data_IF_024531897250
#
_entry.id   IF_024531897250
#
_cell.length_a   1.000
_cell.length_b   1.000
_cell.length_c   1.000
_cell.angle_alpha   90.00
_cell.angle_beta   90.00
_cell.angle_gamma   90.00
#
_symmetry.space_group_name_H-M   'P 1'
#
loop_
_entity.id
_entity.type
_entity.pdbx_description
1 polymer ?
#
# COMPACT_ATOMS: atom_id res chain seq x y z
N UNK A 1 0.23 14.66 17.18
CA UNK A 1 -0.07 13.85 16.13
C UNK A 1 0.47 14.31 14.90
N UNK A 2 1.60 13.23 13.87
CA UNK A 2 2.12 13.47 12.97
C UNK A 2 1.61 12.85 11.78
N UNK A 3 1.23 12.92 10.76
CA UNK A 3 1.00 12.49 8.80
C UNK A 3 2.70 11.28 8.40
N UNK A 4 2.80 10.61 8.57
CA UNK A 4 3.54 9.74 7.64
C UNK A 4 2.94 9.33 6.32
N UNK A 5 3.75 9.52 5.02
CA UNK A 5 3.10 8.74 3.94
C UNK A 5 4.71 8.04 3.37
N UNK A 6 4.30 6.80 3.10
CA UNK A 6 4.33 5.86 2.40
C UNK A 6 4.68 5.36 1.23
N UNK A 7 5.67 5.73 0.28
CA UNK A 7 5.98 4.81 -1.14
C UNK A 7 6.58 3.44 -1.18
N UNK A 8 5.27 2.41 -1.59
CA UNK A 8 5.82 1.43 -1.27
C UNK A 8 6.27 0.64 -2.71
N UNK A 9 7.38 0.34 -2.87
CA UNK A 9 7.57 -0.44 -4.28
C UNK A 9 7.90 -1.31 -4.78
N UNK A 10 7.81 -2.37 -3.74
CA UNK A 10 8.22 -4.15 -3.57
C UNK A 10 7.28 -4.86 -4.41
N UNK A 11 7.70 -5.81 -4.50
CA UNK A 11 6.13 -6.26 -4.45
C UNK A 11 5.86 -7.42 -3.09
N UNK A 12 4.72 -7.76 -3.53
CA UNK A 12 3.72 -8.84 -2.51
C UNK A 12 4.28 -10.25 -2.77
N UNK A 13 4.86 -10.82 -1.74
CA UNK A 13 5.43 -11.79 -1.32
C UNK A 13 6.79 -11.99 -1.36
N UNK A 14 7.91 -12.77 -1.00
CA UNK A 14 9.05 -12.99 -0.74
C UNK A 14 9.78 -11.56 -0.67
N UNK A 15 9.79 -10.61 0.12
CA UNK A 15 9.88 -8.83 -0.33
C UNK A 15 9.91 -8.05 1.41
N UNK A 16 10.64 -8.85 2.00
CA UNK A 16 11.00 -8.01 3.26
C UNK A 16 10.52 -6.45 3.66
N UNK A 17 10.88 -6.01 2.70
CA UNK A 17 10.79 -4.42 2.95
C UNK A 17 9.25 -4.55 2.43
N UNK A 18 8.43 -4.94 1.57
CA UNK A 18 6.70 -4.88 1.85
C UNK A 18 6.31 -5.12 2.87
N UNK A 19 6.73 -6.63 3.49
CA UNK A 19 6.14 -6.77 4.94
C UNK A 19 6.54 -5.79 6.09
N UNK A 20 7.94 -5.46 5.57
CA UNK A 20 8.17 -4.09 7.31
C UNK A 20 7.11 -2.82 6.46
N UNK A 21 6.61 -2.32 5.33
CA UNK A 21 5.84 -1.14 4.85
C UNK A 21 4.38 -1.67 6.06
N UNK A 22 4.13 -3.02 5.83
CA UNK A 22 2.58 -3.08 6.02
C UNK A 22 2.54 -3.19 7.78
N UNK A 23 3.68 -3.65 8.52
CA UNK A 23 3.89 -3.70 9.64
C UNK A 23 4.55 -2.49 10.12
N UNK A 24 5.21 -1.10 9.67
CA UNK A 24 5.01 -0.09 10.31
C UNK A 24 3.95 1.00 10.08
N UNK A 25 3.65 1.05 9.22
CA UNK A 25 2.05 1.03 9.08
C UNK A 25 0.88 1.07 9.96
N UNK A 26 1.06 -0.07 10.16
CA UNK A 26 -0.11 -0.69 11.51
C UNK A 26 0.65 -0.18 12.77
N UNK A 27 2.14 -0.10 13.31
CA UNK A 27 2.81 0.37 14.29
C UNK A 27 2.19 1.89 14.26
N UNK A 28 2.65 2.93 13.64
CA UNK A 28 2.12 3.87 13.37
C UNK A 28 0.90 5.05 13.65
N UNK A 29 -0.31 3.96 12.84
CA UNK A 29 -1.71 4.01 13.07
C UNK A 29 -1.92 3.83 14.29
N UNK A 30 -1.65 2.48 15.08
CA UNK A 30 -1.75 2.13 16.50
C UNK A 30 -1.27 3.22 17.62
N UNK A 31 -0.04 4.07 16.97
CA UNK A 31 0.38 5.30 17.84
C UNK A 31 -0.64 6.64 17.69
N UNK A 32 -1.45 6.02 17.09
CA UNK A 32 -2.44 7.49 16.26
C UNK A 32 -2.09 8.04 15.71
N UNK A 33 -0.72 7.66 14.56
CA UNK A 33 -0.43 9.09 13.60
C UNK A 33 -1.58 8.90 12.17
N UNK A 34 -1.35 9.71 11.56
CA UNK A 34 -2.31 9.34 10.33
C UNK A 34 -1.30 8.81 9.09
N UNK A 35 -2.13 7.76 8.69
CA UNK A 35 -0.93 7.27 7.50
C UNK A 35 -1.76 6.94 6.15
N UNK A 36 -0.37 7.31 4.93
CA UNK A 36 -1.16 6.95 3.88
C UNK A 36 0.19 6.21 3.22
N UNK A 37 -0.44 5.07 2.18
CA UNK A 37 0.65 4.31 1.52
C UNK A 37 0.21 4.72 0.36
N UNK A 38 1.40 4.57 -0.54
CA UNK A 38 1.25 4.75 -2.22
C UNK A 38 1.53 3.44 -2.02
N UNK A 39 0.92 2.55 -3.74
CA UNK A 39 1.40 0.93 -3.97
C UNK A 39 2.35 1.71 -5.30
N UNK A 40 3.44 1.35 -5.84
CA UNK A 40 4.03 1.63 -6.97
C UNK A 40 4.63 0.31 -7.67
N UNK A 41 5.07 0.56 -8.81
CA UNK A 41 6.41 -0.96 -9.34
C UNK A 41 5.60 -2.12 -8.77
N UNK A 42 6.42 -2.77 -8.25
CA UNK A 42 6.07 -4.62 -7.98
C UNK A 42 4.75 -4.08 -6.95
N UNK A 43 5.14 -2.98 -6.18
CA UNK A 43 4.27 -3.16 -5.06
C UNK A 43 2.39 -2.80 -5.48
N UNK A 44 2.28 -2.62 -6.45
CA UNK A 44 0.86 -2.48 -7.40
C UNK A 44 0.23 -3.61 -7.48
N UNK A 45 0.83 -4.92 -7.53
CA UNK A 45 -0.05 -6.04 -7.53
C UNK A 45 -0.64 -6.58 -6.66
N UNK A 46 -0.25 -5.67 -5.31
CA UNK A 46 -0.56 -5.79 -4.04
C UNK A 46 -1.83 -5.76 -3.43
N UNK A 47 -2.75 -4.84 -4.64
CA UNK A 47 -4.30 -4.82 -4.42
C UNK A 47 -5.34 -5.59 -4.79
N UNK A 48 -4.89 -6.63 -5.79
CA UNK A 48 -5.85 -7.88 -6.11
C UNK A 48 -6.82 -8.45 -5.06
N UNK A 49 -8.41 -7.97 -4.85
CA UNK A 49 -9.08 -9.11 -4.36
C UNK A 49 -9.07 -10.79 -4.18
N UNK A 50 -9.17 -11.46 -3.57
CA UNK A 50 -9.53 -12.46 -3.41
C UNK A 50 -8.11 -13.26 -3.87
N UNK A 51 -7.19 -13.00 -3.13
CA UNK A 51 -5.49 -13.28 -2.60
C UNK A 51 -5.76 -15.21 -2.42
N UNK A 52 -5.72 -15.92 -3.20
CA UNK A 52 -5.25 -17.58 -2.97
C UNK A 52 -4.11 -17.76 -1.75
N UNK A 53 -4.93 -17.63 -0.64
CA UNK A 53 -4.16 -18.17 0.84
C UNK A 53 -2.83 -19.63 0.56
N UNK A 54 -2.15 -19.68 0.23
CA UNK A 54 -1.37 -20.64 0.35
C UNK A 54 -0.59 -21.22 2.00
N UNK A 55 -0.16 -22.18 1.87
CA UNK A 55 0.53 -22.24 3.45
C UNK A 55 1.41 -21.71 3.36
N UNK A 56 2.25 -21.90 2.55
CA UNK A 56 3.68 -21.13 2.79
C UNK A 56 4.01 -20.07 2.40
N UNK A 57 3.06 -19.14 1.80
CA UNK A 57 3.23 -18.01 1.07
C UNK A 57 2.11 -16.88 1.64
N UNK A 58 3.11 -15.71 1.91
CA UNK A 58 2.65 -14.40 2.35
C UNK A 58 1.17 -13.61 1.18
N UNK A 59 -0.15 -13.41 1.70
CA UNK A 59 -0.53 -12.46 1.28
C UNK A 59 -0.94 -11.12 2.01
N UNK A 60 -1.24 -10.43 0.82
CA UNK A 60 -1.50 -9.08 1.53
C UNK A 60 -2.86 -8.48 1.73
N UNK A 61 -3.98 -8.56 1.18
CA UNK A 61 -5.39 -8.72 1.64
C UNK A 61 -5.60 -8.46 2.92
N UNK A 62 -5.51 -9.53 3.45
CA UNK A 62 -5.99 -9.61 5.03
C UNK A 62 -5.67 -8.23 6.06
N UNK A 63 -3.77 -7.76 5.59
CA UNK A 63 -3.46 -7.03 6.34
C UNK A 63 -3.95 -5.72 5.83
N UNK A 64 -3.85 -5.93 4.21
CA UNK A 64 -4.53 -4.28 4.26
C UNK A 64 -5.70 -3.85 4.49
N UNK A 65 -6.72 -5.07 4.32
CA UNK A 65 -7.83 -4.40 5.00
C UNK A 65 -8.05 -3.73 6.27
N UNK A 66 -6.96 -5.07 6.86
CA UNK A 66 -6.78 -4.63 8.37
C UNK A 66 -6.46 -2.90 8.91
N UNK A 67 -5.19 -2.38 7.57
CA UNK A 67 -4.87 -1.30 7.70
C UNK A 67 -6.08 -0.35 7.44
N UNK A 68 -6.68 -0.76 6.20
CA UNK A 68 -8.01 0.68 6.01
C UNK A 68 -9.38 0.30 7.18
N UNK A 69 -9.32 -0.31 7.84
CA UNK A 69 -10.66 -0.63 9.08
C UNK A 69 -9.93 0.16 9.90
N UNK A 70 -8.27 0.39 10.08
CA UNK A 70 -7.70 1.55 11.20
C UNK A 70 -7.93 2.78 11.28
N UNK A 71 -8.02 3.41 9.58
CA UNK A 71 -8.17 4.21 8.92
C UNK A 71 -7.23 4.84 8.01
N UNK A 72 -5.69 3.70 7.80
CA UNK A 72 -5.00 4.00 6.98
C UNK A 72 -5.72 3.98 5.37
N UNK A 73 -5.18 5.37 4.89
CA UNK A 73 -5.55 5.75 3.19
C UNK A 73 -4.38 4.95 1.88
N UNK A 74 -5.16 3.90 1.62
CA UNK A 74 -4.01 3.45 0.86
C UNK A 74 -4.25 4.04 -0.53
N UNK A 75 -3.69 3.84 -1.46
CA UNK A 75 -3.55 4.16 -3.09
C UNK A 75 -2.62 3.19 -3.57
N UNK A 76 -2.99 2.87 -5.11
CA UNK A 76 -2.35 2.64 -6.27
C UNK A 76 -2.15 3.41 -7.31
N UNK A 77 -1.14 2.93 -7.71
CA UNK A 77 -0.88 3.63 -9.28
C UNK A 77 -1.38 2.80 -10.32
N UNK A 78 -2.38 3.35 -10.25
CA UNK A 78 -3.33 3.07 -11.69
C UNK A 78 -2.66 2.36 -13.12
N UNK A 79 -2.00 3.16 -13.55
CA UNK A 79 -0.83 2.78 -14.47
C UNK A 79 0.06 1.75 -14.22
N UNK A 80 0.63 1.31 -12.66
CA UNK A 80 1.57 0.44 -12.83
C UNK A 80 0.32 -0.75 -12.46
N UNK A 81 -0.75 -0.54 -11.86
CA UNK A 81 -1.95 -2.00 -11.73
C UNK A 81 -2.13 -2.49 -12.90
N UNK A 82 -2.65 -1.53 -14.02
CA UNK A 82 -3.87 -2.12 -15.25
C UNK A 82 -2.17 -2.48 -15.91
N UNK A 83 -0.72 -2.14 -16.29
CA UNK A 83 0.06 -2.65 -16.75
C UNK A 83 0.47 -4.21 -16.07
N UNK A 84 0.07 -4.60 -15.06
CA UNK A 84 -0.02 -5.79 -14.14
C UNK A 84 -1.03 -6.98 -15.11
N UNK A 85 -1.82 -6.35 -15.41
CA UNK A 85 -3.50 -6.99 -15.81
C UNK A 85 -4.03 -7.27 -14.57
N UNK A 86 -4.26 -6.28 -13.57
CA UNK A 86 -5.49 -6.22 -12.84
C UNK A 86 -6.43 -5.17 -12.92
N UNK A 87 -7.33 -5.30 -13.08
CA UNK A 87 -8.73 -4.11 -13.51
C UNK A 87 -9.28 -4.04 -11.69
N UNK A 88 -9.64 -2.75 -11.96
CA UNK A 88 -10.36 -1.97 -10.96
C UNK A 88 -11.11 -2.57 -10.10
N UNK A 89 -12.26 -3.22 -10.98
CA UNK A 89 -13.60 -4.24 -10.15
C UNK A 89 -12.63 -5.55 -9.40
N UNK A 90 -11.26 -5.93 -9.68
CA UNK A 90 -10.67 -6.86 -9.32
C UNK A 90 -9.85 -6.54 -8.07
N UNK A 91 -10.07 -5.03 -7.49
CA UNK A 91 -9.38 -4.64 -6.92
C UNK A 91 -10.31 -4.75 -5.35
N UNK A 92 -9.53 -4.62 -4.21
CA UNK A 92 -9.59 -4.51 -2.64
C UNK A 92 -10.57 -3.34 -2.62
N UNK A 93 -11.60 -3.49 -1.87
CA UNK A 93 -12.76 -2.70 -1.77
C UNK A 93 -11.52 -1.37 -0.88
N UNK A 94 -12.20 0.08 -1.13
CA UNK A 94 -11.65 1.22 -0.36
C UNK A 94 -10.14 1.32 -1.02
N UNK A 95 -9.74 0.57 -1.19
CA UNK A 95 -8.17 1.17 -1.92
C UNK A 95 -8.62 1.95 -3.10
N UNK A 96 -7.72 2.96 -2.65
CA UNK A 96 -7.84 3.79 -4.18
C UNK A 96 -7.14 3.75 -5.61
N UNK A 97 -7.41 4.21 -6.72
CA UNK A 97 -6.98 3.98 -7.79
C UNK A 97 -6.19 5.79 -8.68
N UNK A 98 -5.23 5.68 -8.51
CA UNK A 98 -5.14 6.95 -9.40
C UNK A 98 -3.64 7.28 -9.66
N UNK A 99 -3.22 8.49 -10.13
CA UNK A 99 -1.71 8.61 -10.16
C UNK A 99 -1.10 8.96 -9.57
N UNK A 100 0.11 9.56 -10.37
CA UNK A 100 1.24 9.98 -9.46
C UNK A 100 0.82 11.31 -8.62
N UNK A 101 0.09 12.15 -9.21
CA UNK A 101 -0.40 13.48 -8.52
C UNK A 101 -0.69 13.29 -7.03
N UNK A 102 -1.63 12.03 -7.11
CA UNK A 102 -1.87 11.22 -5.12
C UNK A 102 -0.99 11.27 -4.10
N UNK A 103 -0.31 10.53 -4.62
CA UNK A 103 1.22 11.01 -3.62
C UNK A 103 1.86 11.94 -3.61
N UNK A 104 2.09 12.66 -4.38
CA UNK A 104 2.43 14.02 -4.58
C UNK A 104 2.14 14.92 -3.78
N UNK A 105 0.76 15.09 -3.57
CA UNK A 105 -0.21 16.09 -2.61
C UNK A 105 -0.07 15.18 -1.39
N UNK A 106 -0.01 13.71 -0.88
CA UNK A 106 0.55 13.69 0.27
C UNK A 106 1.31 14.09 0.86
N UNK A 107 2.56 13.90 0.28
CA UNK A 107 4.02 13.41 0.20
C UNK A 107 3.84 15.60 1.20
N UNK A 108 3.80 16.13 0.38
CA UNK A 108 3.79 17.73 0.17
C UNK A 108 3.11 18.34 1.60
N UNK A 109 2.02 17.72 1.76
CA UNK A 109 0.92 17.74 3.34
C UNK A 109 1.74 16.44 4.71
N UNK A 110 3.13 15.83 4.19
CA UNK A 110 3.01 15.20 5.33
C UNK A 110 4.43 15.26 6.27
N UNK A 111 4.30 15.40 7.20
CA UNK A 111 5.03 16.00 8.32
C UNK A 111 7.05 14.76 7.84
N UNK A 112 6.40 13.52 7.25
CA UNK A 112 7.67 12.50 7.19
C UNK A 112 7.00 11.28 5.87
N UNK A 113 7.76 11.33 4.63
CA UNK A 113 8.09 10.87 4.02
C UNK A 113 8.60 9.17 3.89
N UNK A 114 8.53 8.04 3.97
CA UNK A 114 9.38 7.11 3.71
C UNK A 114 9.35 6.17 2.38
N UNK A 115 10.75 6.22 1.52
CA UNK A 115 10.28 5.62 0.54
C UNK A 115 10.73 4.15 0.57
N UNK A 116 10.11 3.44 0.33
CA UNK A 116 10.86 2.23 0.73
C UNK A 116 11.14 1.09 -0.25
N UNK A 117 11.94 0.94 -0.73
CA UNK A 117 11.93 0.22 -2.01
C UNK A 117 12.61 1.16 -2.83
N UNK A 118 12.76 1.14 -4.57
CA UNK A 118 13.07 0.94 -5.63
C UNK A 118 13.84 0.58 -6.69
N UNK A 119 13.52 0.19 -7.78
CA UNK A 119 14.87 -0.49 -8.89
C UNK A 119 15.59 0.45 -8.42
#
# INVERSE_FOLDING_TARGET
>A
MATLTVGCFPGLIGNMSYDFVVKLAGAAVNKGHKVNIWFAGNAAGSVKAHQKHLKDYSTGEKHLKALIEKGVEICTCEACTVARGIQKPEGIEKIQWNAMHWYLAKIHASDRVLQIGGE
#
